data_IF_634874645898
#
_entry.id   IF_634874645898
#
_cell.length_a   1.000
_cell.length_b   1.000
_cell.length_c   1.000
_cell.angle_alpha   90.00
_cell.angle_beta   90.00
_cell.angle_gamma   90.00
#
_symmetry.space_group_name_H-M   'P 1'
#
loop_
_entity.id
_entity.type
_entity.pdbx_description
1 polymer ?
#
# COMPACT_ATOMS: atom_id res chain seq x y z
N UNK A 1 -25.36 42.45 22.46
CA UNK A 1 -24.52 42.62 21.18
C UNK A 1 -24.32 40.92 21.23
N UNK A 2 -24.73 39.97 21.00
CA UNK A 2 -24.30 38.70 20.70
C UNK A 2 -22.92 38.37 19.99
N UNK A 3 -22.00 37.94 20.28
CA UNK A 3 -21.07 37.71 19.42
C UNK A 3 -20.74 36.10 19.15
N UNK A 4 -21.73 36.58 17.32
CA UNK A 4 -21.34 34.92 17.12
C UNK A 4 -20.17 34.04 16.95
N UNK A 5 -20.00 32.93 16.84
CA UNK A 5 -18.84 32.41 16.98
C UNK A 5 -18.77 32.06 15.63
N UNK A 6 -17.84 32.25 14.72
CA UNK A 6 -17.51 31.54 13.70
C UNK A 6 -16.93 30.24 13.73
N UNK A 7 -17.72 29.21 13.47
CA UNK A 7 -17.24 27.96 13.05
C UNK A 7 -16.14 27.92 12.29
N UNK A 8 -15.20 27.47 13.34
CA UNK A 8 -13.48 26.84 12.77
C UNK A 8 -13.82 25.81 12.11
N UNK A 9 -13.91 26.37 10.68
CA UNK A 9 -13.84 25.34 9.29
C UNK A 9 -12.62 24.55 9.29
N UNK A 10 -12.47 23.35 10.43
CA UNK A 10 -11.29 22.33 10.54
C UNK A 10 -11.43 21.67 9.01
N UNK A 11 -10.73 22.60 8.04
CA UNK A 11 -10.62 21.48 6.71
C UNK A 11 -9.52 20.28 7.58
N UNK A 12 -9.96 19.38 7.84
CA UNK A 12 -9.17 18.18 7.96
C UNK A 12 -8.46 18.41 6.36
N UNK A 13 -7.05 18.17 6.88
CA UNK A 13 -5.48 18.06 6.12
C UNK A 13 -5.42 16.55 5.46
N UNK A 14 -5.94 16.39 4.92
CA UNK A 14 -4.86 14.41 4.86
C UNK A 14 -3.87 14.34 4.57
N UNK A 15 -3.60 13.26 5.49
CA UNK A 15 -1.93 12.82 5.59
C UNK A 15 -1.97 11.74 4.98
N UNK A 16 -0.74 11.85 3.95
CA UNK A 16 -0.33 10.37 2.99
C UNK A 16 1.29 10.53 2.76
N UNK A 17 1.07 9.19 4.07
CA UNK A 17 2.79 8.44 3.58
C UNK A 17 3.11 7.88 2.16
N UNK A 18 4.03 7.94 1.73
CA UNK A 18 4.55 7.20 0.55
C UNK A 18 5.76 6.59 0.55
N UNK A 19 5.66 5.03 0.69
CA UNK A 19 6.94 4.02 0.97
C UNK A 19 7.01 4.08 -0.56
N UNK A 20 8.67 4.10 -0.82
CA UNK A 20 8.72 2.90 -2.19
C UNK A 20 10.49 3.42 -2.71
N UNK A 21 10.69 3.76 -4.08
CA UNK A 21 11.79 3.60 -4.74
C UNK A 21 11.86 5.23 -5.30
N UNK A 22 13.05 5.03 -6.22
CA UNK A 22 12.84 6.03 -7.48
C UNK A 22 12.22 6.26 -8.21
N UNK A 23 10.64 5.56 -8.28
CA UNK A 23 9.86 5.68 -9.14
C UNK A 23 8.67 6.86 -8.38
N UNK A 24 8.79 6.72 -7.29
CA UNK A 24 8.67 7.25 -6.13
C UNK A 24 9.15 8.71 -5.53
N UNK A 25 10.63 9.07 -5.69
CA UNK A 25 10.79 10.04 -5.77
C UNK A 25 11.01 11.22 -6.70
N UNK A 26 11.27 10.13 -8.10
CA UNK A 26 11.85 10.94 -9.24
C UNK A 26 10.60 12.29 -9.11
N UNK A 27 11.33 13.48 -9.61
CA UNK A 27 10.70 14.79 -9.67
C UNK A 27 9.89 14.92 -8.82
N UNK A 28 10.14 14.54 -7.62
CA UNK A 28 9.08 14.91 -6.03
C UNK A 28 7.88 14.39 -6.24
N UNK A 29 7.45 13.46 -6.81
CA UNK A 29 6.33 12.94 -7.05
C UNK A 29 5.15 13.00 -6.03
N UNK A 30 5.60 12.92 -4.59
CA UNK A 30 4.83 13.36 -3.48
C UNK A 30 4.58 14.59 -3.38
N UNK A 31 5.47 15.62 -3.29
CA UNK A 31 5.16 17.11 -3.51
C UNK A 31 4.46 17.39 -4.68
N UNK A 32 4.60 17.18 -6.11
CA UNK A 32 3.28 17.33 -7.32
C UNK A 32 1.75 17.17 -6.78
N UNK A 33 1.74 15.64 -5.66
CA UNK A 33 0.22 15.09 -5.43
C UNK A 33 -0.40 16.30 -4.35
N UNK A 34 0.76 17.01 -3.74
CA UNK A 34 0.27 17.83 -2.60
C UNK A 34 0.55 19.18 -3.09
N UNK A 35 0.95 19.90 -4.59
CA UNK A 35 0.64 20.69 -5.39
C UNK A 35 -0.53 21.24 -6.03
N UNK A 36 -0.91 19.84 -6.47
CA UNK A 36 -2.07 19.24 -7.46
C UNK A 36 -3.25 19.62 -6.80
N UNK A 37 -3.70 18.98 -5.45
CA UNK A 37 -4.44 19.45 -4.62
C UNK A 37 -4.77 20.65 -4.04
N UNK A 38 -3.60 21.13 -3.72
CA UNK A 38 -3.02 22.69 -3.35
C UNK A 38 -4.29 23.51 -4.45
N UNK A 39 -3.86 23.32 -5.64
CA UNK A 39 -4.56 23.83 -6.59
C UNK A 39 -5.98 24.03 -7.07
N UNK A 40 -6.42 22.64 -6.41
CA UNK A 40 -7.95 22.35 -6.61
C UNK A 40 -8.59 22.81 -4.92
N UNK A 41 -8.11 23.59 -4.48
CA UNK A 41 -8.71 23.98 -3.25
C UNK A 41 -8.80 22.58 -1.70
N UNK A 42 -8.33 21.67 -2.54
CA UNK A 42 -7.42 20.66 -0.94
C UNK A 42 -6.65 20.54 -0.37
N UNK A 43 -6.30 20.39 1.13
CA UNK A 43 -5.59 20.16 1.47
C UNK A 43 -4.84 19.00 2.07
N UNK A 44 -3.73 18.89 1.51
CA UNK A 44 -2.89 17.28 1.44
C UNK A 44 -1.63 17.84 1.91
N UNK A 45 -1.01 16.81 3.16
CA UNK A 45 0.15 16.96 4.03
C UNK A 45 0.94 15.35 3.04
N UNK A 46 2.12 15.50 2.74
CA UNK A 46 2.64 14.26 1.99
C UNK A 46 3.88 14.27 3.19
N UNK A 47 4.34 12.70 3.11
CA UNK A 47 6.01 12.28 4.01
C UNK A 47 5.90 11.35 2.94
N UNK A 48 7.78 10.93 2.92
CA UNK A 48 7.98 10.15 1.94
C UNK A 48 9.39 9.14 2.94
N UNK A 49 8.98 8.14 2.71
CA UNK A 49 10.75 6.90 2.85
C UNK A 49 10.53 6.03 1.43
N UNK A 50 11.42 6.73 0.85
CA UNK A 50 11.67 6.02 -0.51
C UNK A 50 13.17 6.34 -0.31
N UNK A 51 14.01 4.92 -0.96
CA UNK A 51 15.57 4.84 -1.37
C UNK A 51 15.23 4.05 -2.36
N UNK A 52 16.58 4.66 -3.37
CA UNK A 52 16.83 3.78 -4.70
C UNK A 52 16.92 2.16 -4.85
N UNK A 53 16.11 1.82 -5.64
CA UNK A 53 15.94 0.17 -5.91
C UNK A 53 15.13 -0.35 -5.24
N UNK A 54 15.02 0.18 -3.74
CA UNK A 54 14.20 -1.01 -2.77
C UNK A 54 12.60 -1.93 -3.02
N UNK A 55 12.90 -3.05 -2.44
CA UNK A 55 11.65 -3.37 -2.43
C UNK A 55 10.97 -3.05 -1.17
N UNK A 56 9.37 -3.58 -1.15
CA UNK A 56 8.55 -3.72 0.03
C UNK A 56 8.88 -4.33 1.18
N UNK A 57 9.99 -5.40 0.90
CA UNK A 57 10.26 -6.26 1.99
C UNK A 57 11.65 -5.36 2.42
N UNK A 58 12.44 -4.43 1.91
CA UNK A 58 13.66 -4.43 2.92
C UNK A 58 12.60 -3.03 3.41
N UNK A 59 11.83 -1.95 3.22
CA UNK A 59 11.16 -1.44 3.61
C UNK A 59 10.87 -1.94 5.22
N UNK A 60 10.03 -3.12 4.78
CA UNK A 60 9.18 -4.14 6.04
C UNK A 60 10.57 -4.28 6.99
N UNK A 61 11.87 -4.59 6.75
CA UNK A 61 12.76 -4.24 7.73
C UNK A 61 13.66 -3.09 8.35
N UNK A 62 13.10 -1.98 7.59
CA UNK A 62 13.96 -0.58 7.76
C UNK A 62 12.92 0.08 8.94
N UNK A 63 14.07 0.76 9.78
CA UNK A 63 13.57 1.18 11.12
C UNK A 63 12.81 2.32 11.16
N UNK A 64 13.76 3.40 9.73
CA UNK A 64 12.76 4.28 9.76
C UNK A 64 11.95 4.75 8.52
N UNK A 65 10.96 3.38 8.00
CA UNK A 65 10.35 3.36 7.27
C UNK A 65 9.07 2.70 8.43
N UNK A 66 8.91 1.87 9.31
CA UNK A 66 8.62 1.45 10.30
C UNK A 66 7.77 2.37 11.44
N UNK A 67 9.21 3.37 11.71
CA UNK A 67 8.70 4.99 12.42
C UNK A 67 7.72 5.57 12.17
N UNK A 68 7.66 5.81 10.69
CA UNK A 68 6.90 6.40 9.61
C UNK A 68 5.59 6.07 9.81
N UNK A 69 5.31 4.83 9.81
CA UNK A 69 4.03 4.31 9.88
C UNK A 69 3.67 4.41 11.26
N UNK A 70 4.19 3.89 12.23
CA UNK A 70 4.25 4.25 13.30
C UNK A 70 3.72 5.30 14.22
N UNK A 71 3.69 6.91 13.69
CA UNK A 71 3.96 8.11 13.86
C UNK A 71 2.21 8.22 13.99
N UNK A 72 1.88 7.31 12.93
CA UNK A 72 0.35 6.86 12.84
C UNK A 72 -0.70 8.21 11.94
N UNK A 73 -2.12 8.20 12.18
CA UNK A 73 -3.13 9.43 11.71
C UNK A 73 -2.73 9.66 10.53
N UNK A 74 -2.51 8.65 9.66
CA UNK A 74 -2.26 8.68 7.82
C UNK A 74 -3.70 8.33 7.65
N UNK A 75 -4.09 9.22 6.62
CA UNK A 75 -5.36 8.36 5.87
C UNK A 75 -5.18 7.65 4.40
N UNK A 76 -4.06 8.06 3.88
CA UNK A 76 -3.18 6.83 2.91
C UNK A 76 -1.95 6.84 3.13
N UNK A 77 -1.94 4.80 2.90
CA UNK A 77 -0.40 4.78 3.15
C UNK A 77 -0.20 4.39 1.71
N UNK A 78 0.97 5.01 0.49
CA UNK A 78 0.95 4.42 -0.64
C UNK A 78 2.17 3.80 -0.56
N UNK A 79 2.14 2.44 -1.21
CA UNK A 79 3.12 1.35 -1.23
C UNK A 79 3.64 1.30 -3.11
N UNK A 80 4.76 1.20 -3.08
CA UNK A 80 5.44 1.00 -4.64
C UNK A 80 6.67 -0.25 -4.44
N UNK A 81 6.31 -0.83 -4.82
CA UNK A 81 7.00 -2.29 -5.21
C UNK A 81 8.18 -1.52 -6.05
N UNK A 82 9.42 -2.80 -6.42
CA UNK A 82 10.38 -2.41 -7.26
C UNK A 82 9.87 -2.98 -8.45
N UNK A 83 10.56 -2.08 -9.81
CA UNK A 83 9.52 -2.23 -10.90
C UNK A 83 9.55 -3.75 -11.84
N UNK A 84 10.60 -4.40 -11.63
CA UNK A 84 10.18 -5.61 -11.68
C UNK A 84 9.84 -6.82 -10.76
N UNK A 85 9.42 -6.52 -9.86
CA UNK A 85 9.18 -7.30 -8.49
C UNK A 85 7.97 -8.35 -9.19
N UNK A 86 6.83 -7.36 -9.46
CA UNK A 86 5.46 -8.07 -9.39
C UNK A 86 5.47 -8.76 -11.16
N UNK A 87 6.50 -8.72 -11.77
CA UNK A 87 6.13 -9.50 -12.98
C UNK A 87 7.03 -11.02 -13.39
N UNK A 88 7.44 -11.29 -11.75
CA UNK A 88 7.76 -12.49 -11.20
C UNK A 88 7.22 -13.60 -11.26
N UNK A 89 7.72 -15.00 -11.50
CA UNK A 89 6.72 -16.01 -11.03
C UNK A 89 5.52 -15.89 -9.85
N UNK A 90 4.49 -16.32 -10.22
CA UNK A 90 3.83 -16.01 -9.14
C UNK A 90 3.69 -16.41 -7.66
N UNK A 91 4.34 -17.46 -7.11
CA UNK A 91 4.68 -17.95 -5.83
C UNK A 91 5.39 -17.03 -5.43
N UNK A 92 6.80 -16.26 -5.89
CA UNK A 92 7.94 -15.30 -5.40
C UNK A 92 6.90 -14.49 -5.52
N UNK A 93 6.17 -14.06 -5.91
CA UNK A 93 5.48 -12.89 -6.23
C UNK A 93 4.77 -12.94 -4.93
N UNK A 94 4.21 -13.87 -4.38
CA UNK A 94 3.24 -13.77 -3.34
C UNK A 94 4.11 -13.56 -2.49
N UNK A 95 5.43 -14.06 -2.04
CA UNK A 95 6.41 -14.93 -0.69
C UNK A 95 7.47 -13.34 -0.60
N UNK A 96 7.75 -12.55 -1.71
CA UNK A 96 8.40 -11.44 -2.03
C UNK A 96 7.70 -9.77 -2.12
N UNK A 97 6.43 -10.38 -2.66
CA UNK A 97 6.03 -8.77 -3.26
C UNK A 97 4.78 -8.95 -2.04
N UNK A 98 3.64 -9.53 -1.88
CA UNK A 98 2.57 -9.30 -0.86
C UNK A 98 2.60 -9.87 0.58
N UNK A 99 3.31 -10.56 0.47
CA UNK A 99 4.09 -10.65 2.12
C UNK A 99 4.64 -9.46 2.87
N UNK A 100 5.55 -8.84 2.19
CA UNK A 100 5.99 -7.87 3.05
C UNK A 100 4.93 -6.26 2.82
N UNK A 101 4.40 -6.43 1.49
CA UNK A 101 3.22 -5.36 1.53
C UNK A 101 2.01 -5.49 3.08
N UNK A 102 1.58 -7.13 3.26
CA UNK A 102 0.65 -7.14 4.70
C UNK A 102 1.18 -7.20 5.83
N UNK A 103 2.58 -7.04 5.75
CA UNK A 103 3.54 -6.50 6.88
C UNK A 103 3.17 -5.26 7.33
N UNK A 104 3.57 -4.34 6.80
CA UNK A 104 3.43 -3.06 6.34
C UNK A 104 1.99 -2.78 6.16
N UNK A 105 1.35 -3.10 5.85
CA UNK A 105 -0.41 -3.02 5.96
C UNK A 105 -0.68 -2.84 7.23
N UNK A 106 -0.61 -4.17 7.77
CA UNK A 106 -0.87 -4.50 9.26
C UNK A 106 -0.21 -3.85 10.27
N UNK A 107 0.69 -3.31 9.88
CA UNK A 107 1.39 -2.20 10.99
C UNK A 107 0.85 -0.80 10.91
N UNK A 108 0.28 -0.01 9.60
CA UNK A 108 -0.69 0.84 9.32
C UNK A 108 -1.94 0.58 9.65
N UNK A 109 -2.63 -0.54 9.67
CA UNK A 109 -3.61 -0.96 10.31
C UNK A 109 -3.98 -1.08 12.26
N UNK A 110 -2.72 -0.76 12.98
CA UNK A 110 -2.66 -0.52 14.12
C UNK A 110 -2.35 0.32 14.48
N UNK A 111 -1.81 1.51 13.57
CA UNK A 111 -1.45 3.02 14.04
C UNK A 111 -2.26 3.99 13.53
N UNK A 112 -2.79 3.67 12.05
CA UNK A 112 -4.14 4.35 11.11
C UNK A 112 -5.42 3.87 11.12
N UNK A 113 -5.48 2.72 11.81
CA UNK A 113 -7.00 2.16 11.52
C UNK A 113 -8.22 3.13 10.86
N UNK A 114 -7.95 3.89 10.56
CA UNK A 114 -9.19 4.75 9.84
C UNK A 114 -8.59 4.59 8.38
N UNK A 115 -6.81 4.65 8.20
CA UNK A 115 -6.52 5.28 6.76
C UNK A 115 -6.57 3.98 5.90
N UNK A 116 -6.42 4.10 4.86
CA UNK A 116 -6.30 2.89 3.52
C UNK A 116 -4.95 2.68 3.27
N UNK A 117 -4.70 1.52 2.70
CA UNK A 117 -3.32 1.41 2.02
C UNK A 117 -3.58 1.52 0.66
N UNK A 118 -2.86 1.93 -0.07
CA UNK A 118 -2.65 2.30 -1.49
C UNK A 118 -1.47 1.67 -2.22
N UNK A 119 -2.04 0.59 -3.06
CA UNK A 119 -1.07 -0.39 -4.24
C UNK A 119 -0.25 0.95 -5.08
N UNK A 120 0.39 1.53 -5.50
CA UNK A 120 0.95 2.00 -6.37
C UNK A 120 1.23 0.80 -7.34
N UNK A 121 0.37 0.83 -8.29
CA UNK A 121 0.30 0.26 -10.08
C UNK A 121 1.53 0.92 -10.83
N UNK A 122 2.81 0.85 -10.69
CA UNK A 122 3.48 0.61 -11.75
C UNK A 122 3.45 0.48 -12.89
N UNK A 123 4.31 0.82 -13.88
CA UNK A 123 4.35 0.98 -15.69
C UNK A 123 5.64 0.29 -16.14
N UNK A 124 5.38 -0.48 -17.21
CA UNK A 124 5.98 -1.54 -17.91
C UNK A 124 7.05 -0.84 -18.18
N UNK A 125 8.65 -1.55 -18.81
CA UNK A 125 9.55 -0.58 -19.24
C UNK A 125 9.35 -0.35 -20.79
N UNK A 126 9.95 0.56 -21.35
CA UNK A 126 9.82 1.55 -22.90
C UNK A 126 10.85 0.41 -23.55
N UNK A 127 10.25 -0.91 -23.84
CA UNK A 127 11.19 -1.95 -24.74
C UNK A 127 9.76 -2.40 -25.22
N UNK A 128 9.97 -3.87 -26.26
CA UNK A 128 8.92 -4.33 -27.25
C UNK A 128 8.03 -5.46 -26.51
N UNK A 129 8.70 -5.72 -24.76
CA UNK A 129 7.63 -6.60 -24.08
C UNK A 129 6.90 -5.39 -23.17
N UNK A 130 6.60 -4.20 -23.42
CA UNK A 130 5.70 -3.22 -22.48
C UNK A 130 4.67 -4.26 -22.41
N UNK A 131 3.71 -4.25 -23.05
CA UNK A 131 2.06 -4.93 -23.19
C UNK A 131 2.29 -6.57 -22.01
N UNK A 132 3.09 -7.07 -22.37
CA UNK A 132 2.99 -8.41 -21.80
C UNK A 132 3.57 -7.95 -19.73
N UNK A 133 4.30 -7.04 -19.91
CA UNK A 133 5.21 -6.59 -18.68
C UNK A 133 3.68 -5.82 -17.99
N UNK A 134 3.41 -5.25 -18.31
CA UNK A 134 1.91 -4.11 -18.05
C UNK A 134 1.12 -4.69 -17.55
N UNK A 135 0.60 -5.94 -18.48
CA UNK A 135 -0.58 -7.03 -18.30
C UNK A 135 0.05 -7.57 -16.98
N UNK A 136 1.13 -7.96 -16.57
CA UNK A 136 1.46 -8.90 -15.37
C UNK A 136 1.83 -7.90 -14.02
N UNK A 137 2.10 -6.50 -14.64
CA UNK A 137 1.53 -5.71 -13.22
C UNK A 137 0.29 -5.62 -12.75
N UNK A 138 -0.71 -5.17 -13.94
CA UNK A 138 -1.60 -4.33 -14.03
C UNK A 138 -2.70 -6.29 -12.86
N UNK A 139 -2.54 -7.41 -13.32
CA UNK A 139 -3.05 -8.56 -12.90
C UNK A 139 -2.07 -8.41 -11.31
N UNK A 140 -1.20 -8.58 -11.22
CA UNK A 140 -0.46 -8.76 -9.79
C UNK A 140 -0.81 -7.64 -8.51
N UNK A 141 -1.10 -6.06 -8.94
CA UNK A 141 -1.03 -5.25 -7.96
C UNK A 141 -2.65 -4.94 -7.94
N UNK A 142 -3.64 -5.84 -8.79
CA UNK A 142 -4.74 -5.75 -8.58
C UNK A 142 -5.15 -6.84 -7.73
N UNK A 143 -4.53 -8.01 -7.87
CA UNK A 143 -4.66 -8.99 -6.44
C UNK A 143 -4.23 -8.79 -5.50
N UNK A 144 -2.83 -8.07 -5.23
CA UNK A 144 -2.60 -7.25 -4.02
C UNK A 144 -3.36 -6.51 -3.55
N UNK A 145 -3.96 -5.81 -4.59
CA UNK A 145 -5.02 -4.48 -3.90
C UNK A 145 -6.31 -5.43 -2.61
N UNK A 146 -6.86 -5.94 -3.67
CA UNK A 146 -7.84 -7.11 -3.53
C UNK A 146 -7.52 -7.96 -1.95
N UNK A 147 -5.92 -8.70 -2.20
CA UNK A 147 -5.45 -9.15 -0.48
C UNK A 147 -5.83 -8.44 0.44
N UNK A 148 -5.24 -6.85 0.35
CA UNK A 148 -5.02 -6.10 1.25
C UNK A 148 -5.94 -5.29 1.48
N UNK A 149 -7.57 -5.35 1.08
CA UNK A 149 -8.21 -4.04 1.30
C UNK A 149 -7.73 -2.70 0.91
N UNK A 150 -6.72 -2.47 0.08
CA UNK A 150 -6.19 -1.29 -0.65
C UNK A 150 -6.83 -1.13 -1.32
N UNK A 151 -6.62 0.23 -2.01
CA UNK A 151 -6.86 1.40 -3.47
C UNK A 151 -5.99 0.50 -3.84
N UNK A 152 -6.59 0.84 -5.52
CA UNK A 152 -4.82 0.26 -6.64
C UNK A 152 -4.90 1.72 -7.24
N UNK A 153 -3.46 2.32 -7.21
CA UNK A 153 -3.58 3.54 -7.83
C UNK A 153 -3.13 3.03 -9.60
N UNK A 154 -4.07 3.17 -10.22
CA UNK A 154 -3.62 2.57 -11.74
C UNK A 154 -3.09 3.38 -12.61
N UNK A 155 -1.42 3.81 -11.83
CA UNK A 155 -0.38 4.36 -12.78
C UNK A 155 -0.50 3.79 -13.86
N UNK A 156 -0.10 2.31 -14.21
CA UNK A 156 0.93 1.72 -15.17
C UNK A 156 -0.56 2.16 -16.31
N UNK A 157 -1.71 1.45 -15.76
CA UNK A 157 -2.97 1.74 -17.21
C UNK A 157 -2.61 3.24 -17.49
N UNK A 158 -2.83 4.14 -16.97
CA UNK A 158 -2.67 5.08 -17.68
C UNK A 158 -1.35 5.94 -18.76
N UNK A 159 -0.46 5.18 -17.92
CA UNK A 159 0.84 5.11 -18.83
C UNK A 159 0.28 4.66 -20.17
N UNK A 160 -0.50 3.59 -19.81
CA UNK A 160 -0.38 2.03 -21.34
C UNK A 160 -1.66 3.14 -22.25
N UNK A 161 -2.16 4.14 -21.68
CA UNK A 161 -3.37 4.38 -22.56
C UNK A 161 -3.06 5.82 -23.16
N UNK A 162 -1.79 6.94 -22.17
CA UNK A 162 -1.11 7.40 -23.33
C UNK A 162 0.05 7.07 -24.05
N UNK A 163 0.78 6.11 -24.10
CA UNK A 163 1.33 5.62 -24.84
C UNK A 163 0.46 5.09 -26.26
N UNK A 164 -0.45 4.70 -26.15
CA UNK A 164 -1.61 4.40 -27.29
C UNK A 164 -1.80 5.75 -28.11
N UNK A 165 -2.83 6.46 -27.22
CA UNK A 165 -3.15 7.47 -27.76
C UNK A 165 -2.02 8.39 -28.30
N UNK A 166 -0.65 8.69 -27.49
CA UNK A 166 -0.29 10.33 -28.12
C UNK A 166 1.31 9.18 -27.33
N UNK A 167 1.64 8.50 -28.61
CA UNK A 167 3.35 7.91 -28.66
C UNK A 167 4.03 8.70 -28.77
N UNK A 168 4.00 10.07 -29.05
CA UNK A 168 4.80 11.09 -29.55
C UNK A 168 5.16 11.76 -27.80
N UNK A 169 4.57 11.31 -27.21
CA UNK A 169 4.36 12.00 -25.34
C UNK A 169 5.50 11.38 -24.66
N UNK A 170 6.93 11.84 -24.14
CA UNK A 170 7.74 11.03 -23.84
C UNK A 170 7.11 11.09 -22.08
N UNK A 171 6.86 9.91 -21.35
CA UNK A 171 6.93 9.54 -20.41
C UNK A 171 7.93 8.79 -19.32
N UNK A 172 9.19 8.39 -19.87
CA UNK A 172 10.39 8.02 -19.51
C UNK A 172 11.16 8.98 -19.68
N UNK A 173 12.38 8.81 -19.06
CA UNK A 173 13.73 9.11 -19.48
C UNK A 173 13.93 8.52 -20.10
N UNK A 174 15.44 9.08 -20.56
CA UNK A 174 16.51 8.32 -21.69
C UNK A 174 16.91 6.20 -21.25
N UNK A 175 16.61 6.61 -19.99
CA UNK A 175 16.58 4.73 -19.63
C UNK A 175 15.82 3.97 -20.08
N UNK A 176 14.42 4.47 -20.47
CA UNK A 176 13.07 4.09 -20.93
C UNK A 176 12.63 3.03 -19.75
N UNK A 177 12.93 3.79 -18.26
CA UNK A 177 12.63 3.09 -17.10
C UNK A 177 11.89 4.17 -15.62
N UNK A 178 12.77 5.33 -15.62
CA UNK A 178 12.37 6.28 -14.91
C UNK A 178 11.42 7.60 -15.49
N UNK A 179 10.42 8.05 -14.40
CA UNK A 179 9.26 8.81 -15.14
C UNK A 179 10.28 10.22 -15.52
N UNK A 180 10.29 10.57 -16.58
CA UNK A 180 9.93 11.79 -17.13
C UNK A 180 8.80 12.64 -15.99
N UNK A 181 9.38 13.98 -16.34
CA UNK A 181 8.10 15.18 -15.56
C UNK A 181 7.00 14.53 -16.14
N UNK A 182 6.38 14.89 -17.33
CA UNK A 182 5.13 14.10 -17.76
C UNK A 182 4.61 13.35 -17.19
N UNK A 183 5.32 11.85 -17.37
CA UNK A 183 5.10 10.81 -16.44
C UNK A 183 4.91 10.96 -15.06
N UNK A 184 5.92 11.33 -14.47
CA UNK A 184 5.38 12.05 -13.02
C UNK A 184 4.50 12.81 -12.18
N UNK A 185 4.09 13.28 -13.32
CA UNK A 185 2.86 14.57 -13.36
C UNK A 185 1.46 13.58 -13.84
N UNK A 186 1.77 12.49 -14.56
CA UNK A 186 0.56 11.87 -14.77
C UNK A 186 -0.08 11.17 -13.59
N UNK A 187 1.46 10.04 -12.72
CA UNK A 187 1.24 9.63 -11.52
C UNK A 187 0.57 10.59 -10.54
N UNK A 188 0.82 12.04 -10.63
CA UNK A 188 0.68 12.39 -9.56
C UNK A 188 -1.14 12.64 -9.69
N UNK A 189 -1.76 13.37 -11.09
CA UNK A 189 -3.03 13.17 -11.71
C UNK A 189 -3.62 12.12 -11.09
N UNK A 190 -3.01 10.64 -11.30
CA UNK A 190 -3.66 9.43 -10.78
C UNK A 190 -3.99 9.64 -9.28
N UNK A 191 -2.69 10.02 -8.74
CA UNK A 191 -3.15 9.55 -6.87
C UNK A 191 -4.13 10.86 -6.32
N UNK A 192 -3.96 11.51 -7.31
CA UNK A 192 -5.28 12.56 -6.98
C UNK A 192 -6.79 12.48 -6.75
N UNK A 193 -7.25 11.72 -8.13
CA UNK A 193 -8.47 10.63 -8.84
C UNK A 193 -8.46 9.54 -7.43
N UNK A 194 -7.89 9.01 -7.29
CA UNK A 194 -7.77 7.94 -6.20
C UNK A 194 -8.14 8.35 -4.36
N UNK A 195 -6.95 9.64 -4.42
CA UNK A 195 -7.35 10.24 -2.85
C UNK A 195 -8.58 10.70 -2.97
N UNK A 196 -9.02 11.46 -3.85
CA UNK A 196 -10.43 11.92 -3.74
C UNK A 196 -11.81 11.50 -4.48
N UNK A 197 -11.41 10.81 -5.47
CA UNK A 197 -12.80 10.01 -6.02
C UNK A 197 -13.30 11.35 -6.87
N UNK A 198 -13.32 12.65 -7.31
CA UNK A 198 -14.03 13.11 -8.02
C UNK A 198 -13.76 14.04 -8.84
N UNK A 199 -14.04 14.33 -9.85
CA UNK A 199 -13.24 15.33 -11.29
C UNK A 199 -12.82 16.23 -10.43
N UNK A 200 -11.62 16.87 -11.45
CA UNK A 200 -10.78 17.96 -11.01
C UNK A 200 -10.94 18.71 -12.36
N UNK A 201 -10.08 19.76 -11.98
CA UNK A 201 -9.48 20.83 -13.06
C UNK A 201 -8.53 21.60 -12.05
N UNK A 202 -7.15 21.84 -12.76
CA UNK A 202 -5.67 22.37 -12.03
C UNK A 202 -5.08 22.95 -12.77
N UNK A 203 -4.63 24.15 -12.77
CA UNK A 203 -3.89 24.98 -13.11
C UNK A 203 -2.53 24.70 -12.90
N UNK A 204 -1.67 24.19 -12.03
CA UNK A 204 -0.70 23.48 -11.71
C UNK A 204 -0.68 22.56 -12.58
N UNK A 205 0.35 23.10 -13.37
CA UNK A 205 1.29 21.82 -14.59
C UNK A 205 2.42 21.50 -14.33
N UNK A 206 3.27 21.36 -13.11
CA UNK A 206 4.73 20.78 -12.85
C UNK A 206 5.77 21.52 -13.88
N UNK A 207 5.67 22.50 -14.53
CA UNK A 207 6.35 22.76 -15.46
C UNK A 207 6.38 22.29 -17.12
N UNK A 208 4.66 21.90 -17.50
CA UNK A 208 4.46 21.14 -18.49
C UNK A 208 3.67 22.68 -19.22
N UNK A 209 3.68 22.09 -20.55
CA UNK A 209 3.21 23.19 -21.54
C UNK A 209 1.65 22.46 -20.92
N UNK A 210 0.76 24.10 -20.48
CA UNK A 210 -0.74 23.66 -20.07
C UNK A 210 -1.83 22.34 -20.94
N UNK A 211 -1.13 22.51 -22.16
CA UNK A 211 -2.01 21.60 -23.06
C UNK A 211 -1.79 19.85 -22.88
N UNK A 212 -0.22 19.78 -22.48
CA UNK A 212 0.03 18.48 -21.97
C UNK A 212 -0.56 18.23 -20.64
N UNK A 213 -0.60 19.26 -20.05
CA UNK A 213 -0.99 18.97 -18.50
C UNK A 213 -2.97 18.79 -18.02
N UNK A 214 -3.19 19.47 -19.29
CA UNK A 214 -4.76 18.99 -19.45
C UNK A 214 -5.07 17.85 -19.75
N UNK A 215 -4.12 17.13 -20.71
CA UNK A 215 -4.84 16.24 -21.41
C UNK A 215 -4.22 14.93 -20.44
N UNK A 216 -3.27 15.09 -19.79
CA UNK A 216 -2.87 14.05 -18.36
C UNK A 216 -3.73 14.15 -17.37
N UNK A 217 -4.34 15.08 -17.32
CA UNK A 217 -5.31 14.95 -16.19
C UNK A 217 -6.62 14.66 -16.40
N UNK A 218 -7.20 15.07 -17.97
CA UNK A 218 -8.04 14.35 -18.31
C UNK A 218 -7.95 12.27 -18.69
N UNK A 219 -6.86 11.89 -18.87
CA UNK A 219 -6.40 10.27 -18.79
C UNK A 219 -6.72 10.20 -17.56
N UNK A 220 -5.51 10.47 -16.65
CA UNK A 220 -6.00 10.24 -15.41
C UNK A 220 -7.27 10.20 -14.45
N UNK A 221 -8.30 11.31 -14.96
CA UNK A 221 -9.29 11.04 -14.48
C UNK A 221 -10.34 9.73 -15.51
N UNK A 222 -10.38 9.64 -16.47
CA UNK A 222 -11.07 8.77 -17.13
C UNK A 222 -10.43 7.21 -16.84
N UNK A 223 -9.45 6.76 -16.64
CA UNK A 223 -8.95 5.87 -15.82
C UNK A 223 -9.27 5.91 -14.80
N UNK A 224 -9.61 6.39 -13.82
CA UNK A 224 -9.42 6.13 -12.54
C UNK A 224 -10.93 6.22 -12.42
N UNK A 225 -11.91 7.42 -12.44
CA UNK A 225 -13.07 7.44 -11.75
C UNK A 225 -14.30 7.08 -13.13
N UNK A 226 -13.90 6.43 -14.36
CA UNK A 226 -14.75 5.39 -15.36
C UNK A 226 -15.16 3.97 -14.41
N UNK A 227 -13.65 3.57 -13.28
CA UNK A 227 -13.80 2.71 -12.94
C UNK A 227 -13.13 2.23 -11.37
N UNK A 228 -13.95 3.14 -10.30
CA UNK A 228 -13.61 2.98 -9.41
C UNK A 228 -13.90 1.76 -8.53
N UNK A 229 -14.45 0.97 -8.62
CA UNK A 229 -14.81 -0.42 -8.23
C UNK A 229 -13.61 -1.39 -8.44
N UNK A 230 -13.02 -1.37 -10.07
CA UNK A 230 -11.70 -2.05 -9.96
C UNK A 230 -10.91 -1.74 -9.56
N UNK A 231 -10.39 -0.21 -8.84
CA UNK A 231 -9.67 -0.12 -8.24
C UNK A 231 -9.57 -0.09 -6.56
N UNK A 232 -10.43 -0.87 -6.20
CA UNK A 232 -11.25 -1.26 -4.90
C UNK A 232 -11.65 0.01 -4.23
N UNK A 233 -11.78 1.11 -5.10
CA UNK A 233 -12.34 2.21 -4.23
C UNK A 233 -13.92 2.45 -4.21
N UNK A 234 -14.47 1.45 -3.62
CA UNK A 234 -16.05 1.35 -3.58
C UNK A 234 -16.38 2.29 -2.22
N UNK A 235 -16.95 3.41 -3.10
CA UNK A 235 -17.68 4.36 -1.77
C UNK A 235 -18.49 3.45 -0.54
N UNK A 236 -19.23 2.04 -1.16
CA UNK A 236 -20.08 1.42 -0.36
C UNK A 236 -19.54 0.24 0.63
N UNK A 237 -18.08 -0.71 0.14
CA UNK A 237 -17.68 -0.61 1.94
C UNK A 237 -17.66 0.20 2.61
N UNK A 238 -18.49 0.41 3.46
CA UNK A 238 -18.05 1.18 4.86
C UNK A 238 -16.93 0.05 5.44
N UNK A 239 -15.85 0.14 5.99
CA UNK A 239 -15.19 -1.08 6.82
C UNK A 239 -16.33 -1.84 7.42
N UNK A 240 -16.47 -3.02 6.90
CA UNK A 240 -17.37 -3.60 7.47
C UNK A 240 -16.31 -4.20 8.79
N UNK A 241 -17.07 -4.10 9.76
CA UNK A 241 -15.97 -3.97 11.02
C UNK A 241 -15.74 -4.93 11.35
N UNK A 242 -14.03 -5.15 10.76
CA UNK A 242 -13.14 -6.17 10.88
C UNK A 242 -13.81 -7.66 11.04
N UNK A 243 -14.77 -8.19 10.14
CA UNK A 243 -15.35 -9.15 9.93
C UNK A 243 -13.83 -10.10 8.80
N UNK A 244 -13.29 -10.38 9.84
CA UNK A 244 -12.20 -11.36 9.49
C UNK A 244 -12.33 -12.51 8.38
N UNK A 245 -13.04 -11.73 7.32
CA UNK A 245 -12.90 -12.03 5.50
C UNK A 245 -11.59 -12.40 5.31
N UNK A 246 -10.72 -11.68 5.70
CA UNK A 246 -9.24 -11.81 5.57
C UNK A 246 -8.29 -12.94 5.63
N UNK A 247 -9.13 -13.57 6.81
CA UNK A 247 -8.36 -14.58 6.91
C UNK A 247 -9.55 -15.47 7.10
N UNK A 248 -10.06 -16.31 5.58
CA UNK A 248 -10.83 -17.18 6.03
C UNK A 248 -11.25 -17.92 7.21
N UNK A 249 -11.88 -17.56 7.96
CA UNK A 249 -12.42 -18.17 9.80
C UNK A 249 -11.87 -19.42 9.72
N UNK A 250 -10.10 -19.74 9.58
CA UNK A 250 -10.08 -21.05 10.49
C UNK A 250 -11.45 -21.65 11.10
N UNK A 251 -11.97 -22.56 10.60
CA UNK A 251 -13.39 -23.04 11.53
C UNK A 251 -12.72 -23.11 13.44
N UNK A 252 -12.64 -21.95 13.81
CA UNK A 252 -12.33 -21.67 15.37
C UNK A 252 -13.66 -21.69 15.47
N UNK A 253 -13.97 -23.35 15.56
CA UNK A 253 -15.27 -23.63 16.50
C UNK A 253 -15.13 -22.48 17.52
N UNK A 254 -16.14 -21.46 17.69
CA UNK A 254 -16.04 -20.34 18.76
C UNK A 254 -16.55 -20.71 19.58
N UNK A 255 -16.86 -21.91 19.99
CA UNK A 255 -17.34 -22.53 21.23
C UNK A 255 -16.10 -23.06 22.33
N UNK A 256 -15.42 -21.84 22.78
CA UNK A 256 -14.63 -21.66 23.73
C UNK A 256 -13.21 -22.53 23.38
N UNK A 257 -11.86 -22.04 23.25
CA UNK A 257 -10.89 -22.49 22.97
C UNK A 257 -10.19 -23.42 24.35
N UNK A 258 -10.44 -24.76 23.90
CA UNK A 258 -10.21 -25.94 25.06
C UNK A 258 -8.65 -25.81 25.20
N UNK A 259 -8.09 -24.30 25.20
CA UNK A 259 -6.68 -24.20 25.55
C UNK A 259 -6.93 -23.69 27.00
N UNK A 260 -7.02 -24.63 28.32
CA UNK A 260 -6.69 -23.60 29.37
C UNK A 260 -6.02 -22.49 29.21
N UNK A 261 -6.46 -21.29 29.45
CA UNK A 261 -5.83 -20.31 29.78
C UNK A 261 -4.36 -20.79 30.26
N UNK A 262 -3.29 -20.79 29.89
CA UNK A 262 -1.88 -21.00 30.49
C UNK A 262 -1.83 -20.26 31.85
N UNK A 263 -2.44 -19.01 31.85
CA UNK A 263 -2.40 -18.02 32.88
C UNK A 263 -3.73 -18.23 33.88
N UNK A 264 -3.79 -19.13 34.59
CA UNK A 264 -4.43 -18.93 36.00
C UNK A 264 -4.54 -17.21 36.70
N UNK A 265 -4.36 -16.68 37.52
CA UNK A 265 -4.21 -15.86 38.23
C UNK A 265 -2.91 -15.90 38.97
N UNK A 266 -2.14 -15.90 38.13
CA UNK A 266 -0.43 -16.24 38.52
C UNK A 266 0.46 -16.13 37.15
N UNK A 267 1.65 -15.40 37.21
CA UNK A 267 2.26 -15.57 36.19
C UNK A 267 2.75 -16.84 35.35
N UNK A 268 2.52 -17.00 34.21
CA UNK A 268 3.23 -18.32 33.34
C UNK A 268 4.61 -18.64 33.80
N UNK A 269 4.67 -19.69 34.04
CA UNK A 269 6.20 -19.90 33.76
C UNK A 269 6.60 -20.18 32.38
N UNK A 270 7.92 -19.42 31.87
CA UNK A 270 8.66 -20.06 30.62
C UNK A 270 8.13 -21.02 30.22
N UNK A 271 8.13 -22.24 30.75
CA UNK A 271 7.83 -23.92 29.86
C UNK A 271 6.57 -23.43 29.85
N UNK A 272 5.34 -23.57 30.45
CA UNK A 272 3.80 -23.22 30.27
C UNK A 272 3.83 -22.59 29.22
N UNK A 273 4.45 -21.14 29.14
CA UNK A 273 4.11 -20.43 28.09
C UNK A 273 5.30 -21.46 26.65
N UNK A 274 5.79 -22.07 26.42
CA UNK A 274 6.49 -22.78 25.80
C UNK A 274 5.49 -23.75 24.94
N UNK A 275 4.99 -24.45 25.73
CA UNK A 275 4.19 -25.83 25.88
C UNK A 275 2.76 -25.05 25.14
N UNK A 276 2.38 -23.67 25.57
CA UNK A 276 0.82 -23.21 24.92
C UNK A 276 1.57 -22.64 23.41
N UNK A 277 2.80 -22.05 23.07
CA UNK A 277 2.58 -21.58 21.67
C UNK A 277 3.33 -22.82 21.20
N UNK A 278 3.69 -24.68 21.68
CA UNK A 278 3.90 -25.63 20.30
C UNK A 278 2.36 -26.01 20.34
N UNK A 279 1.13 -25.69 21.22
CA UNK A 279 0.00 -26.29 20.99
C UNK A 279 -0.59 -25.73 19.76
N UNK A 280 -0.27 -23.98 20.07
CA UNK A 280 -0.66 -23.41 18.75
C UNK A 280 -0.43 -23.59 17.66
N UNK A 281 1.10 -24.16 17.21
CA UNK A 281 1.61 -24.25 15.71
C UNK A 281 0.93 -25.84 15.70
N UNK A 282 0.72 -26.75 16.63
CA UNK A 282 0.11 -28.46 16.07
C UNK A 282 -1.21 -27.75 15.56
N UNK A 283 -2.37 -27.08 16.31
CA UNK A 283 -2.99 -26.78 16.14
C UNK A 283 -4.09 -25.97 14.78
N UNK A 284 -2.72 -25.39 14.46
CA UNK A 284 -2.77 -24.56 13.29
C UNK A 284 -1.42 -24.56 12.00
N UNK A 285 -1.83 -26.09 11.66
CA UNK A 285 -0.44 -25.94 10.87
C UNK A 285 -0.54 -25.39 9.67
N UNK A 286 0.40 -24.89 9.37
CA UNK A 286 0.71 -23.75 8.03
C UNK A 286 0.19 -22.53 7.89
N UNK A 287 -0.12 -21.84 9.50
CA UNK A 287 -0.60 -20.91 9.82
C UNK A 287 0.50 -20.26 11.15
N UNK A 288 1.24 -21.23 11.99
CA UNK A 288 2.04 -20.70 13.00
C UNK A 288 3.34 -21.71 12.88
N UNK A 289 4.29 -21.32 12.45
CA UNK A 289 5.46 -22.57 12.94
C UNK A 289 6.38 -21.26 14.58
N UNK A 290 7.20 -22.41 15.01
CA UNK A 290 7.71 -21.92 15.87
C UNK A 290 9.57 -22.10 15.97
N UNK A 291 10.14 -21.02 15.93
CA UNK A 291 11.92 -21.45 15.71
C UNK A 291 12.11 -20.92 17.14
N UNK A 292 13.47 -21.68 17.55
CA UNK A 292 14.27 -21.16 18.36
C UNK A 292 15.65 -19.84 18.02
N UNK A 293 15.46 -18.80 18.52
CA UNK A 293 15.94 -17.29 17.68
C UNK A 293 17.78 -17.33 18.10
N UNK A 294 17.91 -18.08 20.10
CA UNK A 294 18.83 -18.19 20.78
C UNK A 294 18.74 -18.92 22.28
N UNK A 295 19.81 -18.52 22.81
CA UNK A 295 19.60 -18.89 24.39
C UNK A 295 20.31 -17.97 25.23
N UNK A 296 19.46 -17.92 26.18
CA UNK A 296 19.37 -17.18 27.43
C UNK A 296 20.97 -17.47 28.28
N UNK A 297 21.70 -16.55 28.80
CA UNK A 297 22.85 -16.86 29.80
C UNK A 297 22.44 -17.97 30.75
N UNK A 298 21.44 -18.33 31.33
CA UNK A 298 21.11 -19.78 31.55
C UNK A 298 20.79 -21.13 31.15
N UNK A 299 20.67 -21.10 29.70
CA UNK A 299 20.74 -22.22 29.26
C UNK A 299 19.54 -22.60 28.33
N UNK A 300 18.72 -21.66 28.79
CA UNK A 300 17.35 -21.70 28.30
C UNK A 300 17.03 -20.94 27.10
N UNK A 301 16.48 -21.95 25.68
CA UNK A 301 16.25 -21.44 24.70
C UNK A 301 14.63 -20.25 24.40
N UNK A 302 15.23 -19.57 23.49
CA UNK A 302 14.30 -18.26 23.21
C UNK A 302 13.19 -18.67 21.59
N UNK A 303 11.75 -19.13 22.25
CA UNK A 303 11.24 -19.51 21.24
C UNK A 303 10.63 -18.49 21.01
N UNK A 304 10.31 -18.22 19.49
CA UNK A 304 9.51 -17.15 18.82
C UNK A 304 8.50 -17.68 17.82
N UNK A 305 7.64 -17.39 18.34
CA UNK A 305 6.03 -17.92 17.29
C UNK A 305 5.78 -17.10 16.43
N UNK A 306 6.06 -17.48 15.08
CA UNK A 306 5.80 -16.79 13.80
C UNK A 306 4.36 -17.04 13.50
N UNK A 307 3.56 -16.07 12.94
CA UNK A 307 2.36 -16.36 12.59
C UNK A 307 2.25 -16.22 11.08
N UNK A 308 1.62 -16.58 10.33
CA UNK A 308 1.68 -16.69 9.01
C UNK A 308 0.37 -15.95 8.69
N UNK A 309 0.53 -14.71 8.12
CA UNK A 309 -0.84 -14.19 8.35
C UNK A 309 -1.60 -14.43 6.38
N UNK A 310 -0.74 -15.41 5.78
CA UNK A 310 -1.01 -15.88 3.87
C UNK A 310 -1.33 -17.47 4.57
N UNK A 311 -2.73 -17.82 4.41
CA UNK A 311 -3.33 -19.00 4.22
C UNK A 311 -4.21 -18.40 2.73
N UNK A 312 -3.43 -17.93 1.80
CA UNK A 312 -4.60 -18.03 0.49
C UNK A 312 -5.10 -19.82 -0.01
N UNK A 313 -5.87 -20.11 0.66
CA UNK A 313 -6.04 -21.44 0.03
C UNK A 313 -6.53 -21.42 -1.27
N UNK A 314 -6.34 -22.46 -2.03
CA UNK A 314 -6.88 -22.70 -2.94
C UNK A 314 -8.09 -22.54 -3.67
#
# INVERSE_FOLDING_TARGET
MGKQAVPLLTTDSLRVLFIGNSYTFFNRLPWQVQSLASSCGKKISVRQVANPGWYLRQHAANTQTLEAIREGGWDYMVMQEQSKAPTREKEWVKKNVFHPAAQLDSLRRLYAPKGKSVCYMTWGRNNDTYEGMQQQLTENYLEMADVLDAYCAPVGEAWRRVRRECPSLQLYNSDGSHPSPAGSYLAACVFYAIFFGEPFSSDYYAGLPSETALYLQRIAQEVVLANLVLWNRNQSKQPAGVTASFYPDPKFDRETPTLSKPYGSGLASVDEIKDYLQQLVVRSPGLAYMENIGVTKQGRTIPVLYLSLIHISE
#
